data_IF_454258805030
#
_entry.id   IF_454258805030
#
_cell.length_a   1.000
_cell.length_b   1.000
_cell.length_c   1.000
_cell.angle_alpha   90.00
_cell.angle_beta   90.00
_cell.angle_gamma   90.00
#
_symmetry.space_group_name_H-M   'P 1'
#
loop_
_entity.id
_entity.type
_entity.pdbx_description
1 polymer ?
#
# COMPACT_ATOMS: atom_id res chain seq x y z
N UNK A 1 -42.34 -18.32 35.37
CA UNK A 1 -41.04 -17.89 35.24
C UNK A 1 -40.86 -18.08 33.95
N UNK A 2 -41.34 -17.37 32.25
CA UNK A 2 -41.08 -17.46 31.32
C UNK A 2 -39.68 -17.50 30.56
N UNK A 3 -39.22 -17.74 29.94
CA UNK A 3 -38.09 -18.23 29.53
C UNK A 3 -38.23 -17.64 28.34
N UNK A 4 -37.68 -16.34 27.88
CA UNK A 4 -37.29 -15.85 26.59
C UNK A 4 -36.84 -16.57 25.45
N UNK A 5 -37.71 -17.20 24.72
CA UNK A 5 -37.11 -17.75 23.73
C UNK A 5 -37.11 -17.19 22.60
N UNK A 6 -36.24 -16.36 22.29
CA UNK A 6 -34.99 -15.28 21.68
C UNK A 6 -35.11 -16.15 20.27
N UNK A 7 -36.53 -16.02 19.86
CA UNK A 7 -36.31 -16.00 18.16
C UNK A 7 -35.44 -15.20 17.42
N UNK A 8 -34.40 -15.66 16.62
CA UNK A 8 -33.41 -14.89 16.07
C UNK A 8 -34.06 -13.68 14.92
N UNK A 9 -34.16 -12.57 15.60
CA UNK A 9 -34.75 -11.53 14.97
C UNK A 9 -34.08 -11.67 13.46
N UNK A 10 -34.97 -11.40 12.28
CA UNK A 10 -34.54 -11.34 10.59
C UNK A 10 -33.24 -10.42 10.78
N UNK A 11 -32.94 -9.40 11.44
CA UNK A 11 -31.82 -8.43 11.57
C UNK A 11 -30.39 -9.20 12.04
N UNK A 12 -30.33 -10.03 12.83
CA UNK A 12 -29.68 -10.66 13.56
C UNK A 12 -28.83 -11.87 12.46
N UNK A 13 -29.49 -12.53 11.48
CA UNK A 13 -29.41 -13.17 10.53
C UNK A 13 -28.48 -12.63 9.46
N UNK A 14 -29.21 -11.28 9.14
CA UNK A 14 -28.74 -10.32 8.22
C UNK A 14 -27.40 -9.67 8.35
N UNK A 15 -26.84 -9.41 9.99
CA UNK A 15 -25.78 -9.20 10.36
C UNK A 15 -24.86 -9.88 10.17
N UNK A 16 -24.90 -11.21 10.51
CA UNK A 16 -24.49 -12.65 9.93
C UNK A 16 -23.51 -12.33 9.28
N UNK A 17 -24.52 -12.71 8.21
CA UNK A 17 -24.43 -12.58 6.71
C UNK A 17 -23.68 -11.65 6.14
N UNK A 18 -23.81 -9.75 6.34
CA UNK A 18 -22.94 -8.74 6.36
C UNK A 18 -21.63 -8.94 6.90
N UNK A 19 -21.33 -9.85 7.74
CA UNK A 19 -20.24 -9.94 8.80
C UNK A 19 -19.44 -10.66 8.03
N UNK A 20 -19.80 -11.96 7.90
CA UNK A 20 -19.29 -13.25 6.64
C UNK A 20 -18.57 -12.41 5.44
N UNK A 21 -19.72 -11.96 4.84
CA UNK A 21 -18.94 -11.83 3.51
C UNK A 21 -17.72 -9.84 3.86
N UNK A 22 -17.99 -9.62 4.53
CA UNK A 22 -17.18 -8.52 4.73
C UNK A 22 -15.56 -9.27 5.14
N UNK A 23 -15.65 -10.37 5.52
CA UNK A 23 -14.95 -11.29 6.12
C UNK A 23 -13.99 -11.82 4.79
N UNK A 24 -15.19 -12.06 4.16
CA UNK A 24 -14.12 -13.10 2.81
C UNK A 24 -14.07 -12.00 2.13
N UNK A 25 -14.45 -10.53 1.63
CA UNK A 25 -14.10 -9.70 1.10
C UNK A 25 -12.55 -9.09 1.43
N UNK A 26 -12.85 -9.14 3.34
CA UNK A 26 -11.61 -8.55 3.33
C UNK A 26 -9.71 -9.76 3.16
N UNK A 27 -10.66 -10.74 3.19
CA UNK A 27 -9.44 -11.99 3.20
C UNK A 27 -9.19 -11.93 1.70
N UNK A 28 -10.11 -12.09 0.46
CA UNK A 28 -9.96 -11.49 -1.51
C UNK A 28 -8.90 -10.69 -1.37
N UNK A 29 -8.96 -9.38 -0.51
CA UNK A 29 -8.34 -8.06 -0.74
C UNK A 29 -7.15 -7.91 -0.71
N UNK A 30 -6.45 -8.85 0.46
CA UNK A 30 -5.33 -9.00 0.64
C UNK A 30 -4.59 -9.36 -0.66
N UNK A 31 -3.88 -8.59 -1.44
CA UNK A 31 -2.96 -8.63 -2.73
C UNK A 31 -2.39 -10.28 -2.52
N UNK A 32 -2.27 -10.97 -3.60
CA UNK A 32 -1.45 -12.05 -3.73
C UNK A 32 -0.19 -11.59 -4.18
N UNK A 33 0.77 -12.25 -3.73
CA UNK A 33 2.01 -12.19 -4.45
C UNK A 33 2.07 -13.26 -5.78
N UNK A 34 2.52 -12.34 -6.91
CA UNK A 34 2.87 -13.78 -7.80
C UNK A 34 3.89 -13.18 -8.44
N UNK A 35 4.79 -14.16 -8.95
CA UNK A 35 6.16 -14.56 -9.64
C UNK A 35 5.99 -14.34 -11.11
N UNK A 36 7.02 -13.35 -11.57
CA UNK A 36 7.28 -13.71 -13.38
C UNK A 36 7.57 -14.44 -14.02
N UNK A 37 7.63 -14.42 -15.28
CA UNK A 37 8.86 -15.01 -15.76
C UNK A 37 10.00 -14.89 -15.12
N UNK A 38 11.07 -15.85 -15.34
CA UNK A 38 12.58 -15.44 -14.87
C UNK A 38 13.17 -15.34 -16.41
N UNK A 39 14.32 -14.31 -16.57
CA UNK A 39 14.73 -13.76 -17.36
C UNK A 39 16.28 -14.30 -17.05
N UNK A 40 16.82 -14.62 -17.63
CA UNK A 40 18.37 -15.08 -17.39
C UNK A 40 19.15 -13.82 -18.39
N UNK A 41 19.59 -12.89 -18.45
CA UNK A 41 20.87 -12.33 -19.01
C UNK A 41 22.02 -12.41 -18.61
N UNK A 42 23.48 -13.01 -19.25
CA UNK A 42 24.82 -13.33 -18.55
C UNK A 42 24.49 -14.22 -17.85
N UNK A 43 25.06 -13.88 -16.38
CA UNK A 43 25.22 -14.80 -15.50
C UNK A 43 23.90 -14.39 -14.07
N UNK A 44 23.21 -13.62 -14.22
CA UNK A 44 22.07 -13.32 -13.52
C UNK A 44 20.89 -13.80 -14.22
N UNK A 45 19.74 -13.97 -13.33
CA UNK A 45 18.51 -14.69 -13.22
C UNK A 45 17.78 -13.62 -12.29
N UNK A 46 16.73 -12.99 -13.08
CA UNK A 46 16.01 -11.74 -12.25
C UNK A 46 14.66 -12.70 -12.70
N UNK A 47 13.73 -12.63 -11.37
CA UNK A 47 12.57 -13.27 -10.84
C UNK A 47 12.09 -11.43 -10.87
N UNK A 48 10.81 -11.28 -11.74
CA UNK A 48 10.22 -10.24 -10.99
C UNK A 48 8.95 -10.72 -9.92
N UNK A 49 8.88 -9.97 -8.94
CA UNK A 49 7.97 -9.97 -8.22
C UNK A 49 6.90 -9.00 -8.18
N UNK A 50 5.55 -9.06 -8.13
CA UNK A 50 4.51 -8.15 -7.89
C UNK A 50 3.35 -8.66 -7.25
N UNK A 51 2.63 -7.44 -6.39
CA UNK A 51 1.84 -8.20 -5.60
C UNK A 51 0.28 -7.41 -6.38
N UNK A 52 -0.52 -8.96 -5.84
CA UNK A 52 -1.93 -8.30 -7.07
C UNK A 52 -3.04 -8.48 -6.14
N UNK A 53 -3.40 -7.31 -6.06
CA UNK A 53 -4.83 -7.20 -5.08
C UNK A 53 -5.98 -6.76 -6.28
N UNK A 54 -7.55 -6.89 -5.45
CA UNK A 54 -8.88 -6.34 -5.66
C UNK A 54 -9.28 -5.55 -5.10
N UNK A 55 -9.30 -4.09 -5.45
CA UNK A 55 -9.65 -3.06 -5.19
C UNK A 55 -10.88 -2.22 -5.47
N UNK A 56 -11.33 -1.58 -4.63
CA UNK A 56 -12.58 -0.22 -5.36
C UNK A 56 -12.00 0.66 -5.04
N UNK A 57 -12.01 1.92 -6.39
CA UNK A 57 -11.52 2.95 -5.87
C UNK A 57 -11.32 3.99 -7.19
N UNK A 58 -11.60 5.11 -7.16
CA UNK A 58 -11.00 5.93 -7.57
C UNK A 58 -9.48 6.86 -7.75
N UNK A 59 -8.54 5.85 -7.64
CA UNK A 59 -7.29 6.03 -7.39
C UNK A 59 -6.58 6.55 -8.95
N UNK A 60 -5.35 6.67 -9.23
CA UNK A 60 -4.92 7.79 -10.15
C UNK A 60 -4.07 6.45 -11.16
N UNK A 61 -4.36 6.40 -12.14
CA UNK A 61 -3.93 5.35 -13.07
C UNK A 61 -2.95 5.20 -13.27
N UNK A 62 -2.19 4.48 -12.96
CA UNK A 62 -0.22 3.68 -13.03
C UNK A 62 -0.84 3.40 -14.83
N UNK A 63 0.52 4.37 -15.25
CA UNK A 63 0.50 3.80 -17.14
C UNK A 63 1.50 2.11 -17.48
N UNK A 64 1.63 1.64 -16.20
CA UNK A 64 1.82 0.14 -16.80
C UNK A 64 0.90 -0.91 -15.80
N UNK A 65 -0.23 -0.22 -15.52
CA UNK A 65 -1.47 -1.21 -15.32
C UNK A 65 -2.42 -1.21 -16.62
N UNK A 66 -2.44 -2.21 -16.73
CA UNK A 66 -3.57 -2.66 -17.57
C UNK A 66 -5.01 -1.96 -17.82
N UNK A 67 -5.54 -1.32 -18.14
CA UNK A 67 -6.94 -0.57 -18.06
C UNK A 67 -8.17 -1.18 -18.20
N UNK A 68 -8.30 -1.72 -17.13
CA UNK A 68 -10.02 -2.52 -17.29
C UNK A 68 -10.55 -1.91 -16.26
N UNK A 69 -10.52 -0.35 -16.38
CA UNK A 69 -12.11 0.23 -15.76
C UNK A 69 -13.38 -0.33 -15.81
N UNK A 70 -13.92 -0.12 -14.58
CA UNK A 70 -15.14 -0.73 -14.76
C UNK A 70 -15.88 -1.51 -13.10
N UNK A 71 -15.79 -0.35 -11.91
CA UNK A 71 -16.72 -0.71 -10.54
C UNK A 71 -16.30 -1.62 -10.02
N UNK A 72 -14.63 -2.27 -10.04
CA UNK A 72 -13.35 -3.16 -9.25
C UNK A 72 -12.41 -2.67 -10.12
N UNK A 73 -11.28 -2.33 -9.50
CA UNK A 73 -10.14 -2.48 -10.32
C UNK A 73 -9.19 -3.93 -9.97
N UNK A 74 -8.38 -4.27 -10.67
CA UNK A 74 -7.19 -5.42 -10.41
C UNK A 74 -6.36 -4.70 -10.12
N UNK A 75 -5.05 -4.30 -9.47
CA UNK A 75 -4.28 -3.37 -9.08
C UNK A 75 -3.03 -4.63 -9.03
N UNK A 76 -1.69 -4.40 -10.16
CA UNK A 76 -0.57 -5.28 -9.62
C UNK A 76 0.38 -3.95 -9.52
N UNK A 77 0.45 -4.13 -7.95
CA UNK A 77 2.06 -3.75 -7.82
C UNK A 77 3.21 -4.00 -7.59
N UNK A 78 4.16 -3.56 -8.69
CA UNK A 78 5.79 -4.45 -8.77
C UNK A 78 6.21 -4.22 -7.34
N UNK A 79 6.68 -4.67 -6.69
CA UNK A 79 6.98 -4.64 -5.14
C UNK A 79 8.97 -4.94 -5.04
N UNK A 80 9.04 -5.65 -6.71
CA UNK A 80 10.97 -5.94 -6.80
C UNK A 80 10.96 -7.07 -7.55
N UNK A 81 12.10 -7.54 -7.60
CA UNK A 81 12.82 -8.81 -8.27
C UNK A 81 13.31 -9.53 -7.31
N UNK A 82 13.85 -10.70 -7.67
CA UNK A 82 14.84 -11.84 -6.68
C UNK A 82 15.62 -11.75 -7.70
N UNK A 83 17.22 -11.19 -7.61
CA UNK A 83 18.28 -11.54 -8.31
C UNK A 83 18.90 -12.89 -7.90
N UNK A 84 19.17 -13.72 -8.93
CA UNK A 84 19.73 -15.12 -8.56
C UNK A 84 21.45 -14.36 -9.22
N UNK A 85 22.53 -14.96 -8.93
CA UNK A 85 23.41 -14.86 -9.23
C UNK A 85 24.08 -16.10 -8.31
N UNK A 86 25.62 -16.62 -9.17
CA UNK A 86 26.62 -17.67 -8.73
C UNK A 86 25.51 -18.77 -7.84
N UNK A 87 24.27 -19.55 -7.76
CA UNK A 87 23.52 -20.16 -7.35
C UNK A 87 23.06 -19.38 -5.78
N UNK A 88 23.39 -17.54 -5.40
CA UNK A 88 22.61 -16.63 -4.55
C UNK A 88 21.58 -16.40 -4.92
N UNK A 89 20.67 -16.19 -4.35
CA UNK A 89 19.16 -15.61 -4.43
C UNK A 89 18.81 -14.14 -3.28
N UNK A 90 18.84 -13.01 -4.03
CA UNK A 90 19.11 -11.96 -3.19
C UNK A 90 17.96 -11.22 -3.96
N UNK A 91 17.09 -10.58 -2.45
CA UNK A 91 15.77 -9.72 -3.34
C UNK A 91 16.11 -8.44 -3.25
N UNK A 92 15.85 -7.69 -4.29
CA UNK A 92 15.91 -5.87 -4.60
C UNK A 92 14.94 -5.75 -4.62
N UNK A 93 14.47 -4.72 -3.48
CA UNK A 93 13.05 -3.83 -3.03
C UNK A 93 12.69 -2.57 -4.93
N UNK A 94 12.00 -2.60 -5.57
CA UNK A 94 11.76 -1.57 -6.53
C UNK A 94 11.90 -0.32 -5.66
N UNK A 95 12.63 0.53 -5.65
CA UNK A 95 12.96 2.30 -4.94
C UNK A 95 11.41 2.77 -5.37
N UNK A 96 10.75 3.54 -4.40
CA UNK A 96 9.64 3.98 -4.57
C UNK A 96 9.82 5.88 -4.87
N UNK A 97 9.83 6.06 -6.40
CA UNK A 97 10.11 7.36 -6.92
C UNK A 97 9.70 8.40 -6.26
N UNK A 98 8.03 8.27 -5.22
CA UNK A 98 7.81 9.53 -4.72
C UNK A 98 8.56 9.28 -2.92
N UNK A 99 8.98 8.58 -2.42
CA UNK A 99 10.03 9.14 -1.31
C UNK A 99 11.15 9.47 -1.31
N UNK A 100 11.86 9.61 -2.80
CA UNK A 100 13.23 9.64 -3.24
C UNK A 100 12.80 11.53 -3.35
N UNK A 101 11.85 11.86 -4.09
CA UNK A 101 11.56 13.26 -3.92
C UNK A 101 10.86 13.83 -2.74
N UNK A 102 9.75 13.25 -2.63
CA UNK A 102 9.64 14.08 -1.25
C UNK A 102 10.18 14.30 0.39
N UNK A 103 11.27 13.57 0.40
CA UNK A 103 11.76 13.16 1.63
C UNK A 103 12.95 14.47 1.26
N UNK A 104 13.96 14.52 0.14
CA UNK A 104 15.01 15.89 0.37
C UNK A 104 13.30 17.52 0.13
N UNK A 105 12.59 17.44 -0.62
CA UNK A 105 11.63 18.72 -0.44
C UNK A 105 11.38 18.76 1.29
N UNK A 106 10.55 17.98 1.64
CA UNK A 106 10.43 17.92 3.11
C UNK A 106 11.53 18.60 4.13
N UNK A 107 12.35 18.08 3.90
CA UNK A 107 13.98 18.83 4.64
C UNK A 107 14.47 20.06 3.76
N UNK A 108 14.20 20.13 2.55
CA UNK A 108 14.37 21.51 2.33
C UNK A 108 13.04 22.39 3.12
N UNK A 109 12.13 22.42 2.96
CA UNK A 109 11.04 23.10 3.52
C UNK A 109 11.08 23.14 5.04
N UNK A 110 11.87 22.09 5.57
CA UNK A 110 11.51 22.27 7.34
C UNK A 110 13.20 22.97 7.39
N UNK A 111 14.10 23.26 7.08
CA UNK A 111 15.05 24.09 6.72
C UNK A 111 15.15 25.57 6.52
N UNK A 112 14.42 25.90 5.34
CA UNK A 112 13.44 27.15 5.05
C UNK A 112 13.01 27.91 5.70
N UNK A 113 12.06 26.81 6.80
CA UNK A 113 10.93 27.30 7.83
C UNK A 113 11.63 27.89 9.37
N UNK A 114 13.07 26.95 9.66
CA UNK A 114 13.75 27.01 10.75
C UNK A 114 13.96 28.58 11.33
N UNK A 115 14.40 29.60 10.59
CA UNK A 115 15.41 30.99 10.41
C UNK A 115 13.88 32.17 10.58
N UNK A 116 12.90 31.52 9.87
CA UNK A 116 11.71 32.61 10.71
C UNK A 116 10.97 32.39 11.99
N UNK A 117 11.24 31.15 12.41
CA UNK A 117 10.36 30.60 13.67
C UNK A 117 11.58 31.19 14.51
N UNK A 118 12.68 30.59 14.09
CA UNK A 118 14.04 31.20 15.50
C UNK A 118 13.85 32.88 15.87
N UNK A 119 13.90 33.32 14.72
CA UNK A 119 13.86 35.09 14.34
C UNK A 119 12.70 35.37 15.30
N UNK A 120 11.08 34.61 14.97
CA UNK A 120 9.85 34.87 15.67
C UNK A 120 10.13 34.88 17.75
N UNK A 121 10.81 33.64 17.89
CA UNK A 121 11.21 33.45 19.29
C UNK A 121 11.81 34.48 19.96
N UNK A 122 13.16 34.91 19.50
CA UNK A 122 14.10 35.91 19.55
C UNK A 122 13.64 37.20 19.87
N UNK A 123 12.74 37.48 18.96
CA UNK A 123 11.75 39.02 19.48
C UNK A 123 10.75 38.98 20.53
N UNK A 124 10.55 37.67 21.26
CA UNK A 124 9.60 37.68 22.31
C UNK A 124 10.43 37.62 23.57
N UNK A 125 11.45 37.63 23.33
CA UNK A 125 12.81 37.92 25.02
C UNK A 125 13.22 39.43 24.39
N UNK A 126 13.20 39.92 24.41
CA UNK A 126 13.65 42.00 24.92
C UNK A 126 12.62 42.51 26.17
N UNK A 127 12.70 42.04 27.39
CA UNK A 127 12.06 42.97 28.41
C UNK A 127 11.46 42.07 29.27
N UNK A 128 13.44 41.83 29.87
CA UNK A 128 13.31 41.82 31.15
C UNK A 128 13.97 42.63 32.46
#
# INVERSE_FOLDING_TARGET
MPTPSGHPTGDDAHRAQLERLAEEIGERAAGTVVFGEAVTAAEVTVIPVAEVGYGFGLGPTSPTASETGGAGCVRAHPRGFIEIRNGTATYRPLPNPWLTVALPFAAFLAGVAVPPLARLLTKRHPGA
#
